data_IF_245596099491
#
_entry.id   IF_245596099491
#
_cell.length_a   1.000
_cell.length_b   1.000
_cell.length_c   1.000
_cell.angle_alpha   90.00
_cell.angle_beta   90.00
_cell.angle_gamma   90.00
#
_symmetry.space_group_name_H-M   'P 1'
#
loop_
_entity.id
_entity.type
_entity.pdbx_description
1 polymer ?
#
# COMPACT_ATOMS: atom_id res chain seq x y z
N UNK A 1 -2.50 -11.48 -7.66
CA UNK A 1 -3.25 -12.33 -6.92
C UNK A 1 -4.78 -11.05 -6.27
N UNK A 2 -5.70 -11.75 -6.39
CA UNK A 2 -7.06 -10.76 -6.25
C UNK A 2 -7.38 -10.97 -4.80
N UNK A 3 -7.83 -9.82 -4.10
CA UNK A 3 -8.15 -10.19 -2.76
C UNK A 3 -9.62 -11.11 -2.71
N UNK A 4 -9.50 -11.79 -2.09
CA UNK A 4 -10.76 -12.53 -1.54
C UNK A 4 -11.33 -12.62 -0.08
N UNK A 5 -12.30 -13.51 0.20
CA UNK A 5 -13.08 -13.79 1.67
C UNK A 5 -11.92 -14.24 2.48
N UNK A 6 -11.15 -14.99 1.40
CA UNK A 6 -10.26 -16.31 2.46
C UNK A 6 -9.26 -15.30 3.13
N UNK A 7 -8.74 -14.02 2.40
CA UNK A 7 -8.01 -12.96 2.72
C UNK A 7 -8.28 -12.42 4.06
N UNK A 8 -9.63 -12.26 4.32
CA UNK A 8 -9.63 -11.02 5.24
C UNK A 8 -9.78 -11.60 6.67
N UNK A 9 -9.21 -10.78 7.55
CA UNK A 9 -9.12 -10.68 8.56
C UNK A 9 -9.24 -9.51 9.49
N UNK A 10 -8.96 -9.50 10.72
CA UNK A 10 -9.18 -8.34 11.49
C UNK A 10 -10.26 -7.47 11.55
N UNK A 11 -11.62 -7.89 10.37
CA UNK A 11 -12.79 -7.16 10.57
C UNK A 11 -13.35 -6.61 12.34
N UNK A 12 -14.07 -7.58 12.93
CA UNK A 12 -14.37 -7.07 14.36
C UNK A 12 -13.55 -6.28 14.99
N UNK A 13 -12.32 -6.14 14.81
CA UNK A 13 -10.88 -5.00 15.25
C UNK A 13 -11.17 -3.78 14.61
N UNK A 14 -11.68 -3.42 13.18
CA UNK A 14 -11.54 -2.85 12.60
C UNK A 14 -12.83 -1.75 13.28
N UNK A 15 -14.13 -2.64 13.16
CA UNK A 15 -15.03 -2.28 12.99
C UNK A 15 -15.37 -1.72 15.03
N UNK A 16 -14.18 -2.08 15.60
CA UNK A 16 -14.89 -1.81 17.33
C UNK A 16 -13.81 -0.13 17.27
N UNK A 17 -13.36 0.26 16.62
CA UNK A 17 -12.33 1.21 16.31
C UNK A 17 -13.15 2.39 15.23
N UNK A 18 -14.07 2.32 14.50
CA UNK A 18 -14.72 2.89 13.05
C UNK A 18 -16.08 3.09 13.09
N UNK A 19 -16.36 4.28 13.14
CA UNK A 19 -17.96 4.36 12.93
C UNK A 19 -18.36 3.52 11.75
N UNK A 20 -17.60 3.82 10.72
CA UNK A 20 -18.57 3.06 9.56
C UNK A 20 -17.00 2.26 9.08
N UNK A 21 -16.82 0.71 8.42
CA UNK A 21 -16.87 -0.17 7.89
C UNK A 21 -16.97 -0.26 6.65
N UNK A 22 -15.73 -0.02 5.74
CA UNK A 22 -16.85 -0.96 4.01
C UNK A 22 -15.61 -1.86 3.81
N UNK A 23 -16.13 -3.32 3.84
CA UNK A 23 -15.00 -4.11 3.41
C UNK A 23 -15.23 -4.65 1.57
N UNK A 24 -14.40 -4.68 0.90
CA UNK A 24 -14.14 -4.58 -0.66
C UNK A 24 -13.60 -5.83 -1.01
N UNK A 25 -14.18 -7.26 -1.69
CA UNK A 25 -13.23 -7.79 -2.38
C UNK A 25 -13.12 -8.11 -4.06
N UNK A 26 -11.91 -8.36 -4.70
CA UNK A 26 -12.04 -7.90 -6.08
C UNK A 26 -13.15 -9.00 -6.92
N UNK A 27 -13.59 -9.90 -6.55
CA UNK A 27 -14.20 -10.85 -7.13
C UNK A 27 -15.97 -10.87 -6.42
N UNK A 28 -16.29 -10.24 -5.03
CA UNK A 28 -17.13 -9.76 -4.60
C UNK A 28 -17.48 -11.30 -3.61
N UNK A 29 -16.96 -12.09 -3.41
CA UNK A 29 -16.55 -13.12 -2.56
C UNK A 29 -17.33 -12.88 -1.26
N UNK A 30 -17.35 -11.62 -0.72
CA UNK A 30 -17.47 -10.71 0.65
C UNK A 30 -17.99 -9.64 0.52
N UNK A 31 -18.66 -9.18 0.99
CA UNK A 31 -19.71 -7.72 1.23
C UNK A 31 -19.92 -6.70 -0.30
N UNK A 32 -18.74 -5.88 -0.38
CA UNK A 32 -18.73 -5.33 -1.74
C UNK A 32 -17.64 -5.72 -2.75
N UNK A 33 -17.98 -6.50 -3.80
CA UNK A 33 -17.58 -6.41 -5.09
C UNK A 33 -16.47 -5.15 -5.28
N UNK A 34 -15.59 -5.33 -5.40
CA UNK A 34 -14.58 -3.94 -6.54
C UNK A 34 -13.44 -3.86 -5.75
N UNK A 35 -12.68 -2.71 -5.93
CA UNK A 35 -11.20 -1.73 -5.83
C UNK A 35 -11.86 -0.96 -4.77
N UNK A 36 -10.71 -0.77 -3.53
CA UNK A 36 -10.81 -0.03 -2.51
C UNK A 36 -11.18 1.75 -2.73
N UNK A 37 -10.56 2.00 -4.14
CA UNK A 37 -10.58 3.71 -4.64
C UNK A 37 -12.75 3.96 -5.09
N UNK A 38 -13.30 3.20 -5.11
CA UNK A 38 -14.23 2.79 -5.34
C UNK A 38 -15.29 3.35 -4.62
N UNK A 39 -15.68 2.96 -3.43
CA UNK A 39 -16.22 3.47 -2.16
C UNK A 39 -15.65 5.00 -1.85
N UNK A 40 -14.31 4.74 -1.97
CA UNK A 40 -13.37 5.89 -1.71
C UNK A 40 -14.21 7.32 -2.26
N UNK A 41 -13.87 6.95 -3.71
CA UNK A 41 -14.66 8.11 -4.61
C UNK A 41 -16.46 8.28 -3.90
N UNK A 42 -17.15 7.59 -3.76
CA UNK A 42 -18.54 7.76 -3.52
C UNK A 42 -18.48 8.33 -2.40
N UNK A 43 -17.70 8.13 -1.00
CA UNK A 43 -17.34 9.00 -0.02
C UNK A 43 -17.40 10.12 -0.23
N UNK A 44 -15.95 10.27 -1.03
CA UNK A 44 -15.78 12.14 -1.31
C UNK A 44 -17.13 12.80 -2.10
N UNK A 45 -17.59 11.97 -2.43
CA UNK A 45 -18.81 12.76 -3.67
C UNK A 45 -19.92 13.09 -2.76
N UNK A 46 -19.60 12.15 -1.48
CA UNK A 46 -21.32 12.65 -0.78
C UNK A 46 -21.02 12.94 0.53
N UNK A 47 -19.98 12.84 1.02
CA UNK A 47 -19.30 13.13 2.35
C UNK A 47 -17.99 14.43 2.41
N UNK A 48 -18.37 15.04 3.47
CA UNK A 48 -16.78 16.03 3.90
C UNK A 48 -16.00 15.01 4.42
N UNK A 49 -14.81 15.05 3.77
CA UNK A 49 -13.60 14.09 4.41
C UNK A 49 -12.88 14.94 4.77
N UNK A 50 -12.23 15.01 5.53
CA UNK A 50 -10.86 16.52 5.83
C UNK A 50 -9.50 15.28 5.81
N UNK A 51 -9.33 14.11 5.64
CA UNK A 51 -8.30 13.93 5.48
C UNK A 51 -8.62 11.91 5.09
N UNK A 52 -7.51 11.46 4.11
CA UNK A 52 -7.57 10.01 3.84
C UNK A 52 -6.15 9.73 4.16
N UNK A 53 -6.18 8.39 4.53
CA UNK A 53 -4.88 7.57 5.15
C UNK A 53 -5.31 6.62 4.48
N UNK A 54 -4.26 6.10 3.20
CA UNK A 54 -4.01 4.94 2.66
C UNK A 54 -2.80 4.24 2.77
N UNK A 55 -2.95 2.69 3.52
CA UNK A 55 -1.79 1.83 3.49
C UNK A 55 -1.98 0.12 2.66
N UNK A 56 -1.50 -0.14 2.34
CA UNK A 56 -0.84 -1.09 1.38
C UNK A 56 -0.19 -1.49 0.40
N UNK A 57 -0.13 -2.15 -1.01
CA UNK A 57 0.31 -2.19 -1.81
C UNK A 57 0.80 -0.82 -2.79
N UNK A 58 2.10 -0.51 -3.14
CA UNK A 58 2.34 0.60 -3.55
C UNK A 58 1.44 1.32 -4.91
N UNK A 59 0.82 0.27 -5.97
CA UNK A 59 0.13 0.32 -6.60
C UNK A 59 -1.52 0.82 -6.38
N UNK A 60 -2.19 0.14 -4.53
CA UNK A 60 -3.08 0.82 -4.23
C UNK A 60 -3.39 2.21 -3.65
N UNK A 61 -2.18 2.70 -3.36
CA UNK A 61 -1.61 3.79 -2.37
C UNK A 61 -1.95 4.99 -3.47
N UNK A 62 -0.74 4.28 -4.85
CA UNK A 62 -0.81 5.51 -5.85
C UNK A 62 -2.52 6.14 -6.45
N UNK A 63 -3.57 4.70 -6.47
CA UNK A 63 -4.69 4.90 -7.00
C UNK A 63 -5.09 6.22 -5.65
N UNK A 64 -5.76 5.25 -4.18
CA UNK A 64 -6.26 6.52 -3.36
C UNK A 64 -5.51 7.73 -3.60
N UNK A 65 -4.35 8.20 -3.61
CA UNK A 65 -3.71 9.08 -4.35
C UNK A 65 -4.08 9.92 -5.22
N UNK A 66 -4.47 9.67 -6.53
CA UNK A 66 -5.28 10.12 -7.42
C UNK A 66 -6.57 9.97 -6.96
N UNK A 67 -7.50 9.38 -7.19
CA UNK A 67 -8.87 9.22 -6.42
C UNK A 67 -9.11 10.57 -5.65
N UNK A 68 -8.17 10.99 -4.68
CA UNK A 68 -8.70 12.05 -3.95
C UNK A 68 -8.04 13.23 -4.54
N UNK A 69 -7.11 13.71 -5.29
CA UNK A 69 -6.25 14.60 -5.59
C UNK A 69 -7.42 15.71 -6.45
N UNK A 70 -8.10 15.25 -6.91
CA UNK A 70 -9.57 16.60 -8.05
C UNK A 70 -10.45 16.97 -6.30
N UNK A 71 -10.31 15.92 -5.91
CA UNK A 71 -11.55 16.44 -4.37
C UNK A 71 -10.38 17.31 -3.55
N UNK A 72 -9.32 17.69 -3.67
CA UNK A 72 -8.18 18.57 -2.87
C UNK A 72 -8.13 18.18 -1.37
N UNK A 73 -8.16 16.85 -0.90
CA UNK A 73 -8.51 15.78 0.07
C UNK A 73 -7.27 15.74 0.43
N UNK A 74 -6.27 15.81 1.76
CA UNK A 74 -4.90 15.48 1.95
C UNK A 74 -5.26 14.46 2.17
N UNK A 75 -4.30 13.54 1.80
CA UNK A 75 -4.04 12.19 1.59
C UNK A 75 -2.79 11.70 1.78
N UNK A 76 -2.27 10.93 3.09
CA UNK A 76 -1.56 10.28 3.83
C UNK A 76 -1.15 8.92 2.96
N UNK A 77 0.17 8.53 2.83
CA UNK A 77 0.35 7.27 2.50
C UNK A 77 1.54 6.59 3.36
N UNK A 78 1.91 5.46 3.74
CA UNK A 78 2.87 5.08 3.83
C UNK A 78 3.43 4.39 3.51
N UNK A 79 4.51 4.83 3.01
CA UNK A 79 5.59 4.09 1.68
C UNK A 79 6.03 3.34 1.88
N UNK A 80 6.70 2.05 1.50
CA UNK A 80 7.08 0.58 1.69
C UNK A 80 7.98 0.72 0.38
N UNK A 81 9.03 1.41 0.61
CA UNK A 81 10.07 0.91 -0.56
C UNK A 81 11.07 -0.19 0.23
N UNK A 82 11.77 -0.56 -0.35
CA UNK A 82 13.38 -1.48 -0.17
C UNK A 82 13.74 -0.63 1.48
N UNK A 83 14.43 -1.69 2.60
CA UNK A 83 14.80 -1.08 3.39
C UNK A 83 15.81 -1.41 3.84
N UNK A 84 17.31 -1.49 4.31
CA UNK A 84 18.04 -2.76 4.73
C UNK A 84 18.49 -2.17 6.13
N UNK A 85 18.90 -0.92 6.65
CA UNK A 85 19.70 -0.24 7.61
C UNK A 85 18.25 0.11 8.64
N UNK A 86 17.32 0.92 7.95
CA UNK A 86 16.28 1.33 8.74
C UNK A 86 16.48 2.93 9.27
N UNK A 87 17.70 3.01 9.28
CA UNK A 87 18.29 4.29 10.49
C UNK A 87 19.11 5.45 9.62
N UNK A 88 18.76 5.63 8.59
CA UNK A 88 18.90 6.71 7.79
C UNK A 88 20.50 6.67 6.92
N UNK A 89 21.52 5.42 6.85
CA UNK A 89 22.57 5.68 6.96
C UNK A 89 22.91 4.88 5.27
N UNK A 90 22.09 4.30 4.78
CA UNK A 90 22.48 3.41 3.57
C UNK A 90 21.61 4.09 2.21
N UNK A 91 20.89 5.16 2.45
CA UNK A 91 19.57 5.38 1.19
C UNK A 91 18.87 4.40 0.67
N UNK A 92 18.96 2.76 0.86
CA UNK A 92 18.20 2.41 0.45
C UNK A 92 16.58 2.27 0.21
N UNK A 93 16.17 3.10 1.64
CA UNK A 93 14.65 3.52 1.39
C UNK A 93 14.34 4.73 0.82
N UNK A 94 14.81 5.43 -0.13
CA UNK A 94 15.11 6.72 -0.78
C UNK A 94 13.70 7.05 -1.82
N UNK A 95 13.21 7.81 -1.45
CA UNK A 95 11.69 8.32 -2.08
C UNK A 95 11.74 9.88 -2.72
N UNK A 96 11.46 10.01 -4.22
CA UNK A 96 11.42 11.41 -4.44
C UNK A 96 9.93 11.89 -3.52
N UNK A 97 9.74 12.69 -3.36
CA UNK A 97 8.48 13.29 -2.75
C UNK A 97 9.01 15.37 -2.94
N UNK A 98 7.79 16.20 -3.85
CA UNK A 98 7.83 16.99 -4.33
C UNK A 98 9.14 17.72 -4.78
N UNK A 99 9.70 16.53 -5.64
CA UNK A 99 10.81 16.54 -6.05
C UNK A 99 12.15 16.37 -5.54
N UNK A 100 12.05 16.56 -3.86
CA UNK A 100 13.39 16.18 -3.05
C UNK A 100 13.29 14.49 -2.96
N UNK A 101 14.65 13.90 -2.72
CA UNK A 101 14.96 12.95 -2.41
C UNK A 101 14.86 13.01 -1.18
N UNK A 102 13.75 11.93 -0.23
CA UNK A 102 13.75 11.84 1.17
C UNK A 102 14.03 10.35 1.44
N UNK A 103 14.38 9.95 2.87
CA UNK A 103 14.54 8.52 3.20
C UNK A 103 13.30 8.07 3.72
N UNK A 104 12.50 7.08 3.72
CA UNK A 104 11.51 6.66 4.54
C UNK A 104 11.44 6.14 5.70
N UNK A 105 13.11 5.73 6.19
CA UNK A 105 13.45 5.04 7.30
C UNK A 105 12.90 6.27 8.33
N UNK A 106 13.66 7.62 8.08
CA UNK A 106 13.98 8.78 8.99
C UNK A 106 12.95 9.80 8.47
N UNK A 107 12.75 9.99 7.14
CA UNK A 107 11.96 11.71 6.78
C UNK A 107 10.40 10.85 7.01
N UNK A 108 10.34 9.48 6.92
CA UNK A 108 8.56 8.84 6.90
C UNK A 108 8.24 8.19 7.93
N UNK A 109 7.83 7.27 7.52
CA UNK A 109 7.46 6.64 5.82
C UNK A 109 6.01 6.96 5.45
N UNK A 110 5.33 8.10 5.87
CA UNK A 110 3.97 8.79 6.02
C UNK A 110 4.93 10.16 5.08
N UNK A 111 4.13 10.17 3.68
CA UNK A 111 4.03 11.16 3.21
C UNK A 111 2.80 11.83 2.18
N UNK A 112 2.68 12.87 1.61
CA UNK A 112 1.80 13.71 1.17
C UNK A 112 2.05 12.72 0.01
N UNK A 113 0.67 11.77 -0.41
CA UNK A 113 0.45 10.93 -1.90
C UNK A 113 -0.05 11.55 -3.11
N UNK A 114 -0.03 13.16 -2.66
CA UNK A 114 0.04 13.87 -3.86
C UNK A 114 1.29 14.48 -4.81
N UNK A 115 2.15 14.25 -3.74
CA UNK A 115 3.52 14.66 -4.42
C UNK A 115 4.80 13.63 -4.66
N UNK A 116 4.05 12.15 -4.03
CA UNK A 116 5.02 11.07 -3.73
C UNK A 116 5.20 10.48 -5.81
N UNK A 117 7.03 10.38 -6.29
CA UNK A 117 7.06 9.57 -7.17
C UNK A 117 6.71 8.05 -7.48
N UNK A 118 5.44 8.05 -7.51
CA UNK A 118 4.94 6.49 -7.80
C UNK A 118 5.55 5.77 -8.64
N UNK A 119 6.13 6.21 -10.01
CA UNK A 119 6.41 4.84 -10.75
C UNK A 119 8.17 4.87 -10.76
N UNK A 120 8.88 6.14 -9.61
CA UNK A 120 10.20 5.80 -9.35
C UNK A 120 10.11 4.90 -8.44
N UNK A 121 9.80 5.10 -7.44
CA UNK A 121 9.05 3.57 -6.19
C UNK A 121 8.78 2.82 -6.62
N UNK A 122 7.79 2.17 -7.79
CA UNK A 122 7.51 1.33 -8.53
C UNK A 122 8.46 0.53 -8.96
N UNK A 123 9.20 1.22 -9.82
CA UNK A 123 11.03 0.60 -10.58
C UNK A 123 11.63 0.07 -9.55
N UNK A 124 11.42 0.99 -8.34
CA UNK A 124 12.83 0.82 -7.15
C UNK A 124 12.39 -0.92 -6.71
N UNK A 125 11.28 -1.09 -6.36
CA UNK A 125 10.35 -2.02 -5.33
C UNK A 125 10.85 -2.84 -6.12
N UNK A 126 11.07 -3.39 -7.39
CA UNK A 126 11.33 -4.37 -8.55
C UNK A 126 12.86 -4.54 -9.09
N UNK A 127 13.87 -3.96 -7.98
CA UNK A 127 15.08 -4.48 -8.29
C UNK A 127 15.89 -5.77 -7.89
N UNK A 128 15.48 -6.61 -7.00
CA UNK A 128 15.76 -7.41 -6.22
C UNK A 128 14.78 -8.70 -7.24
N UNK A 129 13.77 -8.41 -8.08
CA UNK A 129 12.53 -9.80 -8.50
C UNK A 129 13.02 -10.93 -8.91
N UNK A 130 14.76 -10.74 -9.50
CA UNK A 130 15.19 -12.11 -9.69
C UNK A 130 15.38 -12.93 -8.47
N UNK A 131 16.63 -12.27 -7.71
CA UNK A 131 16.97 -12.54 -6.73
C UNK A 131 16.47 -12.81 -5.59
N UNK A 132 14.93 -12.59 -5.47
CA UNK A 132 13.70 -12.91 -4.40
C UNK A 132 13.39 -14.21 -4.74
N UNK A 133 13.26 -14.53 -6.29
CA UNK A 133 12.80 -15.80 -7.26
C UNK A 133 13.40 -17.16 -6.84
N UNK A 134 14.97 -16.56 -6.84
CA UNK A 134 15.73 -17.53 -6.96
C UNK A 134 15.83 -17.94 -5.16
N UNK A 135 16.04 -16.85 -4.36
CA UNK A 135 16.12 -16.83 -2.88
C UNK A 135 14.69 -17.94 -2.53
N UNK A 136 13.70 -17.82 -3.08
CA UNK A 136 12.37 -18.79 -2.83
C UNK A 136 12.50 -20.10 -3.35
N UNK A 137 13.10 -20.26 -4.42
CA UNK A 137 13.10 -21.48 -5.17
C UNK A 137 14.39 -22.60 -4.31
N UNK A 138 15.09 -22.14 -4.20
CA UNK A 138 16.37 -22.80 -3.26
C UNK A 138 15.97 -22.66 -1.35
N UNK A 139 15.04 -21.84 -1.49
CA UNK A 139 14.02 -22.41 0.61
C UNK A 139 13.57 -24.04 -0.25
N UNK A 140 12.56 -23.83 -1.46
CA UNK A 140 11.65 -24.86 -1.51
C UNK A 140 12.10 -26.20 -1.91
N UNK A 141 13.47 -25.83 -2.37
CA UNK A 141 13.78 -27.05 -2.70
C UNK A 141 14.80 -27.86 -1.84
N UNK A 142 14.97 -27.04 -0.89
CA UNK A 142 16.19 -27.64 0.80
C UNK A 142 14.74 -28.30 1.56
N UNK A 143 13.75 -27.70 1.55
CA UNK A 143 12.45 -27.99 2.06
C UNK A 143 11.51 -28.86 1.59
N UNK A 144 11.14 -29.10 0.69
CA UNK A 144 10.29 -30.03 -0.37
C UNK A 144 9.95 -31.28 0.78
N UNK A 145 10.24 -31.48 2.00
CA UNK A 145 9.61 -32.43 2.76
C UNK A 145 8.95 -31.87 3.95
N UNK A 146 9.13 -30.68 4.30
CA UNK A 146 8.26 -29.58 4.81
C UNK A 146 6.89 -29.21 4.33
N UNK A 147 6.87 -29.51 2.96
CA UNK A 147 5.99 -28.50 1.93
C UNK A 147 4.78 -29.59 0.98
N UNK A 148 5.28 -30.82 1.44
CA UNK A 148 4.07 -32.01 1.13
C UNK A 148 3.27 -32.44 1.99
#
# INVERSE_FOLDING_TARGET
>A
MPETRELLFWEERLHGVSDELIVTTDDGSYKRKGVVTEPLKELLDTKKIDRVIAIGPAIMMKFCSLTTKPFGVKTMVSLNPIMVDGTGMCGCCRVSVGGETKFACVDGPDFDGHEVDWDLLMHRLRTYLAEEKESLRLWEERNKAFIS
#
